data_IF_460094592683
#
_entry.id   IF_460094592683
#
_cell.length_a   1.000
_cell.length_b   1.000
_cell.length_c   1.000
_cell.angle_alpha   90.00
_cell.angle_beta   90.00
_cell.angle_gamma   90.00
#
_symmetry.space_group_name_H-M   'P 1'
#
loop_
_entity.id
_entity.type
_entity.pdbx_description
1 polymer ?
#
# COMPACT_ATOMS: atom_id res chain seq x y z
N UNK A 1 -16.91 10.20 22.89
CA UNK A 1 -17.04 8.79 22.61
C UNK A 1 -16.30 8.38 20.60
N UNK A 2 -15.26 7.66 21.19
CA UNK A 2 -14.73 7.21 19.49
C UNK A 2 -16.08 6.48 18.43
N UNK A 3 -16.62 6.74 17.57
CA UNK A 3 -17.02 6.41 16.40
C UNK A 3 -17.18 4.60 16.03
N UNK A 4 -18.14 3.96 16.12
CA UNK A 4 -18.15 2.74 15.14
C UNK A 4 -17.99 2.97 13.64
N UNK A 5 -17.16 2.22 13.60
CA UNK A 5 -16.37 1.91 11.98
C UNK A 5 -16.91 0.80 12.03
N UNK A 6 -16.90 0.78 10.78
CA UNK A 6 -17.53 -0.54 9.49
C UNK A 6 -16.32 -0.30 8.48
N UNK A 7 -16.07 -1.75 8.06
CA UNK A 7 -15.45 -2.53 7.00
C UNK A 7 -16.77 -2.36 5.83
N UNK A 8 -16.96 -1.84 5.14
CA UNK A 8 -18.53 -2.34 4.31
C UNK A 8 -17.92 -2.73 2.52
N UNK A 9 -16.94 -2.28 2.09
CA UNK A 9 -16.19 -3.12 0.81
C UNK A 9 -14.73 -3.52 0.90
N UNK A 10 -14.42 -4.32 -0.05
CA UNK A 10 -12.95 -4.63 0.25
C UNK A 10 -12.55 -5.17 -1.56
N UNK A 11 -11.90 -5.14 -2.16
CA UNK A 11 -11.91 -5.71 -3.55
C UNK A 11 -10.12 -6.16 -3.31
N UNK A 12 -9.12 -6.59 -4.37
CA UNK A 12 -8.53 -7.21 -5.01
C UNK A 12 -7.74 -7.59 -6.10
N UNK A 13 -6.54 -7.41 -6.45
CA UNK A 13 -6.18 -7.60 -7.80
C UNK A 13 -5.91 -9.41 -7.60
N UNK A 14 -5.55 -9.96 -8.99
CA UNK A 14 -5.39 -11.13 -9.30
C UNK A 14 -3.61 -11.19 -8.44
N UNK A 15 -2.96 -12.39 -7.97
CA UNK A 15 -2.22 -12.64 -7.78
C UNK A 15 -1.53 -13.21 -8.82
N UNK A 16 -0.33 -12.35 -9.60
CA UNK A 16 0.63 -12.71 -10.69
C UNK A 16 1.62 -12.93 -10.75
N UNK A 17 2.55 -13.69 -11.13
CA UNK A 17 3.94 -13.93 -10.78
C UNK A 17 4.24 -12.34 -11.93
N UNK A 18 4.48 -12.12 -12.98
CA UNK A 18 4.41 -10.80 -13.77
C UNK A 18 3.22 -9.44 -13.98
N UNK A 19 3.08 -8.72 -13.54
CA UNK A 19 1.80 -7.88 -13.80
C UNK A 19 2.31 -7.09 -14.84
N UNK A 20 1.61 -6.66 -15.68
CA UNK A 20 1.22 -5.43 -16.83
C UNK A 20 1.28 -4.48 -16.46
N UNK A 21 0.56 -4.52 -15.77
CA UNK A 21 -0.29 -2.83 -15.25
C UNK A 21 0.61 -2.19 -14.49
N UNK A 22 0.67 -1.26 -14.36
CA UNK A 22 1.37 -0.40 -13.69
C UNK A 22 0.79 -0.31 -12.14
N UNK A 23 1.72 -0.14 -11.06
CA UNK A 23 1.15 0.40 -9.70
C UNK A 23 -0.08 1.10 -9.86
N UNK A 24 -0.02 2.10 -10.02
CA UNK A 24 -1.47 2.80 -10.68
C UNK A 24 -2.48 2.28 -10.99
N UNK A 25 -2.86 0.88 -11.69
CA UNK A 25 -3.76 0.55 -12.39
C UNK A 25 -4.04 -0.89 -11.79
N UNK A 26 -3.05 -1.08 -10.91
CA UNK A 26 -3.26 -1.85 -9.81
C UNK A 26 -4.15 -1.73 -8.67
N UNK A 27 -3.75 -0.40 -7.87
CA UNK A 27 -4.41 0.62 -7.02
C UNK A 27 -5.39 0.93 -7.58
N UNK A 28 -6.17 1.01 -8.62
CA UNK A 28 -6.97 1.55 -9.14
C UNK A 28 -8.16 0.49 -9.45
N UNK A 29 -7.58 -0.84 -10.01
CA UNK A 29 -8.73 -2.22 -10.24
C UNK A 29 -8.85 -2.49 -8.78
N UNK A 30 -8.07 -2.78 -7.79
CA UNK A 30 -8.61 -3.12 -6.73
C UNK A 30 -9.31 -2.16 -5.50
N UNK A 31 -9.19 -0.74 -5.88
CA UNK A 31 -9.98 0.62 -5.44
C UNK A 31 -11.59 0.12 -5.67
N UNK A 32 -11.73 -0.01 -6.99
CA UNK A 32 -12.89 -0.29 -8.08
C UNK A 32 -13.50 -1.49 -7.57
N UNK A 33 -12.80 -1.92 -7.47
CA UNK A 33 -13.38 -3.48 -6.74
C UNK A 33 -13.91 -3.55 -5.68
N UNK A 34 -13.31 -2.89 -4.69
CA UNK A 34 -13.96 -2.11 -3.27
C UNK A 34 -14.99 -1.66 -3.08
N UNK A 35 -15.17 -0.69 -3.98
CA UNK A 35 -16.01 0.56 -4.45
C UNK A 35 -17.75 -0.12 -4.97
N UNK A 36 -17.41 -1.31 -5.96
CA UNK A 36 -18.32 -1.94 -6.39
C UNK A 36 -18.88 -2.84 -5.69
N UNK A 37 -18.08 -3.78 -4.84
CA UNK A 37 -18.56 -4.71 -3.90
C UNK A 37 -19.72 -3.57 -2.76
N UNK A 38 -19.57 -2.68 -2.54
CA UNK A 38 -20.72 -2.17 -1.54
C UNK A 38 -21.42 -1.26 -2.47
N UNK A 39 -21.37 -0.94 -3.71
CA UNK A 39 -22.29 -0.11 -4.42
C UNK A 39 -22.05 1.43 -4.17
N UNK A 40 -20.87 2.02 -3.45
CA UNK A 40 -20.33 3.29 -3.25
C UNK A 40 -19.75 3.51 -4.66
N UNK A 41 -19.91 5.14 -4.59
CA UNK A 41 -19.38 5.59 -6.05
C UNK A 41 -18.03 6.47 -5.21
N UNK A 42 -17.32 6.45 -6.31
CA UNK A 42 -16.05 7.14 -5.84
C UNK A 42 -16.21 8.90 -4.97
N UNK A 43 -17.32 9.45 -5.27
CA UNK A 43 -17.21 10.83 -4.73
C UNK A 43 -17.89 10.82 -3.28
N UNK A 44 -18.08 9.78 -2.84
CA UNK A 44 -18.11 9.34 -1.25
C UNK A 44 -17.67 9.28 -0.58
N UNK A 45 -15.91 9.31 -1.07
CA UNK A 45 -15.05 8.62 -0.53
C UNK A 45 -13.99 10.30 0.03
N UNK A 46 -14.41 10.88 0.94
CA UNK A 46 -13.88 11.53 1.64
C UNK A 46 -12.19 11.84 2.15
N UNK A 47 -11.39 10.50 2.39
CA UNK A 47 -10.25 10.87 2.43
C UNK A 47 -9.91 9.47 1.95
N UNK A 48 -7.75 9.29 1.60
CA UNK A 48 -7.37 7.90 1.18
C UNK A 48 -6.28 7.75 1.98
N UNK A 49 -6.48 6.82 2.47
CA UNK A 49 -5.39 6.17 3.12
C UNK A 49 -4.63 4.93 2.16
N UNK A 50 -3.27 4.87 1.93
CA UNK A 50 -2.44 4.58 0.69
C UNK A 50 -1.06 3.75 1.79
N UNK A 51 -0.83 2.92 0.97
CA UNK A 51 0.37 2.07 1.16
C UNK A 51 1.05 1.81 -0.07
N UNK A 52 2.34 1.28 -0.50
CA UNK A 52 3.26 0.75 -0.84
C UNK A 52 4.60 0.23 -0.55
N UNK A 53 5.00 -0.80 -1.00
CA UNK A 53 6.30 -1.41 -0.75
C UNK A 53 7.61 0.17 -1.20
N UNK A 54 8.45 -0.47 -0.24
CA UNK A 54 9.40 0.72 -0.47
C UNK A 54 9.62 1.28 -1.81
N UNK A 55 10.47 2.44 -2.37
CA UNK A 55 10.27 2.59 -3.53
C UNK A 55 11.58 2.16 -4.41
N UNK A 56 12.19 1.24 -3.81
CA UNK A 56 13.51 0.25 -4.32
C UNK A 56 12.49 -0.73 -5.49
N UNK A 57 11.57 -1.01 -5.43
CA UNK A 57 11.15 -1.98 -6.02
C UNK A 57 11.34 -1.68 -7.98
N UNK A 58 10.42 -0.71 -7.81
CA UNK A 58 10.69 0.07 -9.18
C UNK A 58 10.96 0.95 -9.49
N UNK A 59 11.97 1.61 -8.57
CA UNK A 59 12.51 3.24 -8.20
C UNK A 59 11.77 3.99 -8.41
N UNK A 60 10.57 4.38 -8.49
CA UNK A 60 9.41 5.12 -8.35
C UNK A 60 9.86 5.86 -6.98
N UNK A 61 10.39 6.92 -6.73
CA UNK A 61 10.18 7.56 -5.84
C UNK A 61 8.87 8.40 -5.01
N UNK A 62 8.84 8.79 -4.28
CA UNK A 62 7.11 9.58 -3.80
C UNK A 62 6.23 8.80 -4.03
N UNK A 63 6.30 7.42 -3.52
CA UNK A 63 5.26 6.68 -4.08
C UNK A 63 3.53 6.85 -3.51
N UNK A 64 3.51 7.25 -2.53
CA UNK A 64 2.20 8.40 -2.42
C UNK A 64 1.95 9.10 -3.24
N UNK A 65 2.44 10.08 -3.78
CA UNK A 65 2.35 10.99 -4.95
C UNK A 65 2.24 10.22 -6.37
N UNK A 66 2.80 9.29 -6.90
CA UNK A 66 2.90 8.81 -7.75
C UNK A 66 1.38 7.43 -7.51
N UNK A 67 0.82 7.08 -6.99
CA UNK A 67 -0.19 6.25 -6.77
C UNK A 67 -1.55 7.15 -6.59
N UNK A 68 -1.41 8.33 -5.85
CA UNK A 68 -2.60 9.02 -5.73
C UNK A 68 -4.21 8.81 -6.33
N UNK A 69 -3.44 9.16 -7.63
CA UNK A 69 -4.39 9.12 -9.17
C UNK A 69 -5.21 7.49 -8.58
N UNK A 70 -4.13 6.48 -8.77
CA UNK A 70 -4.87 5.22 -9.02
C UNK A 70 -5.06 4.69 -7.60
N UNK A 71 -5.30 5.27 -6.13
CA UNK A 71 -5.93 5.07 -5.31
C UNK A 71 -7.46 5.76 -5.13
N UNK A 72 -7.52 6.42 -6.32
CA UNK A 72 -8.63 7.27 -6.05
C UNK A 72 -8.77 8.56 -5.40
N UNK A 73 -7.53 9.34 -4.80
CA UNK A 73 -7.50 10.49 -4.12
C UNK A 73 -7.15 11.51 -4.70
N UNK A 74 -7.52 11.69 -6.40
CA UNK A 74 -7.65 13.01 -6.86
C UNK A 74 -8.77 13.93 -6.32
N UNK A 75 -8.21 15.06 -6.03
CA UNK A 75 -9.33 15.75 -5.26
C UNK A 75 -9.46 16.05 -3.70
N UNK A 76 -9.09 14.67 -2.72
CA UNK A 76 -9.09 14.41 -1.53
C UNK A 76 -7.93 14.42 -0.50
N UNK A 77 -8.19 14.69 0.20
CA UNK A 77 -7.16 14.16 1.43
C UNK A 77 -6.48 12.91 1.51
N UNK A 78 -4.97 12.74 0.96
CA UNK A 78 -4.52 11.36 1.39
C UNK A 78 -3.21 11.04 2.15
N UNK A 79 -3.12 9.79 3.25
CA UNK A 79 -1.87 9.71 3.67
C UNK A 79 -1.32 8.46 3.30
N UNK A 80 0.06 8.54 3.20
CA UNK A 80 0.76 7.18 3.02
C UNK A 80 1.43 6.90 4.40
N UNK A 81 0.92 5.28 4.34
CA UNK A 81 1.48 4.73 5.65
C UNK A 81 2.76 3.49 5.36
N UNK A 82 4.02 3.45 5.74
CA UNK A 82 5.04 3.04 5.20
C UNK A 82 5.65 2.17 7.08
N UNK A 83 5.19 1.07 7.01
CA UNK A 83 6.45 0.17 8.19
C UNK A 83 6.44 -1.36 7.70
N UNK A 84 7.33 -1.06 7.09
CA UNK A 84 8.15 -2.70 5.97
C UNK A 84 6.92 -2.94 5.88
N UNK A 85 7.11 -4.98 6.24
CA UNK A 85 5.92 -6.10 5.96
C UNK A 85 4.72 -5.80 6.77
N UNK A 86 4.92 -4.93 7.44
CA UNK A 86 3.37 -4.67 8.48
C UNK A 86 2.47 -3.49 7.05
N UNK A 87 2.81 -2.78 6.25
CA UNK A 87 2.45 -1.54 6.17
C UNK A 87 0.91 -1.61 5.42
N UNK A 88 0.39 -2.68 4.90
CA UNK A 88 -1.26 -3.05 4.41
C UNK A 88 -1.95 -2.94 5.80
N UNK A 89 -1.91 -3.78 6.94
CA UNK A 89 -2.17 -3.76 8.39
C UNK A 89 -2.37 -2.17 8.68
N UNK A 90 -1.41 -1.79 8.37
CA UNK A 90 -0.74 -0.64 9.62
C UNK A 90 -1.44 0.90 8.65
N UNK A 91 -1.91 0.66 7.38
CA UNK A 91 -3.08 1.30 6.53
C UNK A 91 -4.35 1.41 7.05
N UNK A 92 -4.58 0.09 7.14
CA UNK A 92 -6.02 -0.36 7.68
C UNK A 92 -6.57 0.80 8.84
N UNK A 93 -5.35 0.18 10.29
CA UNK A 93 -5.34 1.14 11.36
C UNK A 93 -5.41 2.12 11.28
N UNK A 94 -4.75 2.78 10.15
CA UNK A 94 -4.80 4.63 9.80
C UNK A 94 -6.18 4.95 9.45
N UNK A 95 -6.60 3.43 8.59
CA UNK A 95 -7.95 4.13 7.95
C UNK A 95 -8.93 4.21 9.09
N UNK A 96 -9.41 3.40 10.27
CA UNK A 96 -9.96 3.57 10.88
C UNK A 96 -10.04 4.35 12.10
N UNK A 97 -8.57 4.69 12.29
CA UNK A 97 -8.63 6.17 13.69
C UNK A 97 -8.99 7.23 12.41
N UNK A 98 -8.70 7.28 11.40
CA UNK A 98 -9.54 8.58 10.50
C UNK A 98 -10.89 8.37 10.64
N UNK A 99 -11.54 7.66 10.55
CA UNK A 99 -13.04 7.80 10.57
C UNK A 99 -13.12 7.68 12.32
N UNK A 100 -12.55 7.32 13.24
CA UNK A 100 -13.07 7.06 14.60
C UNK A 100 -12.86 8.04 15.18
N UNK A 101 -11.82 8.67 15.07
CA UNK A 101 -11.83 10.18 14.88
C UNK A 101 -12.89 11.60 14.85
N UNK A 102 -13.48 11.24 13.38
CA UNK A 102 -13.96 11.96 12.80
C UNK A 102 -13.61 13.26 12.02
N UNK A 103 -12.09 12.81 11.58
CA UNK A 103 -11.48 13.38 10.30
C UNK A 103 -12.08 12.93 8.72
N UNK A 104 -12.32 11.93 8.64
CA UNK A 104 -13.76 11.74 7.30
C UNK A 104 -14.87 10.45 8.28
N UNK A 105 -15.43 10.82 7.22
CA UNK A 105 -16.59 9.95 7.42
C UNK A 105 -16.66 8.44 6.83
N UNK A 106 -15.97 8.11 5.30
CA UNK A 106 -15.68 7.34 4.70
C UNK A 106 -14.23 7.33 3.97
N UNK A 107 -13.62 6.35 4.36
CA UNK A 107 -11.90 6.12 4.02
C UNK A 107 -11.84 4.75 2.74
N UNK A 108 -11.41 4.83 1.66
CA UNK A 108 -10.68 3.95 0.97
C UNK A 108 -9.29 3.61 1.50
N UNK A 109 -8.95 2.18 2.31
CA UNK A 109 -7.74 2.04 2.49
C UNK A 109 -7.31 0.89 1.10
N UNK A 110 -5.64 1.86 0.67
CA UNK A 110 -4.86 1.25 -0.68
C UNK A 110 -3.84 0.72 -0.41
N UNK A 111 -3.85 -0.58 -0.32
CA UNK A 111 -2.31 -0.86 -0.53
C UNK A 111 -1.71 -1.85 -2.15
N UNK A 112 -0.57 -1.41 -2.61
CA UNK A 112 -0.23 -1.84 -3.70
C UNK A 112 1.07 -2.21 -3.76
N UNK A 113 1.57 -3.44 -4.23
CA UNK A 113 2.80 -3.32 -4.39
C UNK A 113 3.34 -4.42 -5.48
N UNK A 114 3.89 -3.65 -6.51
CA UNK A 114 4.77 -4.54 -7.93
C UNK A 114 5.93 -4.68 -7.45
N UNK A 115 6.05 -6.24 -7.11
CA UNK A 115 7.12 -6.74 -6.71
C UNK A 115 7.87 -6.91 -8.08
N UNK A 116 6.60 -7.78 -9.11
CA UNK A 116 7.18 -8.08 -10.16
C UNK A 116 8.47 -6.87 -11.19
N UNK A 117 8.00 -6.00 -10.91
CA UNK A 117 8.84 -4.33 -11.09
C UNK A 117 10.58 -4.66 -11.22
N UNK A 118 10.90 -5.64 -9.93
CA UNK A 118 12.23 -5.19 -9.78
C UNK A 118 13.00 -6.51 -10.37
N UNK A 119 14.37 -5.76 -10.79
CA UNK A 119 15.39 -6.21 -11.43
C UNK A 119 16.65 -6.34 -11.22
N UNK A 120 17.21 -7.77 -10.78
CA UNK A 120 16.70 -8.94 -10.98
C UNK A 120 15.62 -9.40 -10.51
N UNK A 121 15.70 -9.18 -9.27
CA UNK A 121 15.03 -9.95 -8.76
C UNK A 121 14.26 -9.26 -7.41
N UNK A 122 13.13 -8.94 -6.36
CA UNK A 122 12.82 -8.85 -5.33
C UNK A 122 13.51 -8.50 -4.20
N UNK A 123 14.43 -10.06 -4.13
CA UNK A 123 15.24 -9.81 -2.86
C UNK A 123 16.95 -8.97 -2.74
N UNK A 124 17.00 -8.25 -4.06
CA UNK A 124 17.99 -7.38 -4.52
C UNK A 124 17.56 -5.99 -3.48
N UNK A 125 15.75 -5.52 -3.60
CA UNK A 125 15.56 -4.67 -3.25
C UNK A 125 15.48 -4.74 -2.03
N UNK A 126 15.10 -5.46 -0.85
CA UNK A 126 14.93 -5.66 0.32
C UNK A 126 16.07 -5.21 1.07
N UNK A 127 17.33 -5.81 0.08
CA UNK A 127 18.59 -5.23 0.94
C UNK A 127 19.32 -3.99 1.47
N UNK A 128 18.39 -2.85 0.79
CA UNK A 128 18.32 -1.63 1.13
C UNK A 128 17.69 -1.75 2.61
N UNK A 129 17.28 -2.18 3.58
CA UNK A 129 16.73 -2.11 4.63
C UNK A 129 17.78 -2.21 5.36
N UNK A 130 18.82 -2.98 5.34
CA UNK A 130 20.04 -3.32 5.79
C UNK A 130 20.82 -2.28 5.97
N UNK A 131 21.65 -1.82 7.04
CA UNK A 131 22.65 -1.16 7.49
C UNK A 131 23.47 -1.22 5.48
N UNK A 132 24.46 -0.16 5.33
CA UNK A 132 25.00 -0.54 4.07
C UNK A 132 26.46 -0.85 4.94
N UNK A 133 26.82 -0.44 5.69
CA UNK A 133 27.76 -0.52 6.36
C UNK A 133 28.56 -1.94 6.44
N UNK A 134 27.89 -2.18 7.72
CA UNK A 134 28.03 -3.48 8.39
C UNK A 134 26.81 -4.36 8.02
N UNK A 135 26.06 -4.49 7.81
CA UNK A 135 24.85 -5.95 7.42
C UNK A 135 25.35 -5.82 5.44
N UNK A 136 24.78 -5.40 4.61
CA UNK A 136 24.85 -5.17 3.11
C UNK A 136 26.31 -5.96 2.83
N UNK A 137 27.44 -5.89 3.14
CA UNK A 137 28.41 -6.89 2.82
C UNK A 137 28.79 -8.18 2.78
N UNK A 138 27.63 -8.44 4.09
CA UNK A 138 27.54 -10.00 4.53
C UNK A 138 26.72 -10.95 3.41
N UNK A 139 26.43 -9.72 2.51
CA UNK A 139 25.46 -10.59 1.61
C UNK A 139 23.66 -11.25 2.16
N UNK A 140 23.12 -9.95 3.01
CA UNK A 140 21.94 -11.27 3.89
C UNK A 140 20.79 -11.52 2.77
N UNK A 141 19.75 -12.44 3.01
CA UNK A 141 18.56 -12.21 2.28
C UNK A 141 18.26 -12.07 3.72
N UNK A 142 16.76 -10.91 3.28
CA UNK A 142 15.80 -11.22 3.96
C UNK A 142 14.69 -12.18 4.44
N UNK A 143 14.79 -13.31 3.85
CA UNK A 143 13.96 -14.38 4.64
C UNK A 143 14.73 -15.54 5.12
N UNK A 144 16.34 -15.40 5.30
CA UNK A 144 17.19 -15.90 6.33
C UNK A 144 17.48 -15.39 7.92
N UNK A 145 17.49 -14.02 7.60
CA UNK A 145 17.55 -13.24 8.62
C UNK A 145 16.53 -13.53 9.82
N UNK A 146 14.73 -13.78 8.85
CA UNK A 146 13.87 -13.62 9.87
C UNK A 146 13.55 -15.66 9.86
N UNK A 147 14.18 -16.46 9.21
CA UNK A 147 14.07 -17.88 9.59
C UNK A 147 15.36 -17.96 10.99
N UNK A 148 15.81 -16.90 11.55
CA UNK A 148 17.24 -17.30 12.52
C UNK A 148 16.58 -15.97 13.96
N UNK A 149 15.38 -15.51 13.85
CA UNK A 149 15.07 -15.08 14.42
C UNK A 149 12.95 -15.97 15.39
#
# INVERSE_FOLDING_TARGET
>A
MARRVAVVGAGMTRFVRRAQETGKELAWEASREALASCELPLDRIDAVCLTSAPDAFDGVHMKGEYLSDGAGAFGRPYMRTYVGGGSGVFTAIQAYYTVASGMADVVLAVAEEKMSSTQPHPQGAFLTIFDNILERPLGPNLLWIFALE
#
